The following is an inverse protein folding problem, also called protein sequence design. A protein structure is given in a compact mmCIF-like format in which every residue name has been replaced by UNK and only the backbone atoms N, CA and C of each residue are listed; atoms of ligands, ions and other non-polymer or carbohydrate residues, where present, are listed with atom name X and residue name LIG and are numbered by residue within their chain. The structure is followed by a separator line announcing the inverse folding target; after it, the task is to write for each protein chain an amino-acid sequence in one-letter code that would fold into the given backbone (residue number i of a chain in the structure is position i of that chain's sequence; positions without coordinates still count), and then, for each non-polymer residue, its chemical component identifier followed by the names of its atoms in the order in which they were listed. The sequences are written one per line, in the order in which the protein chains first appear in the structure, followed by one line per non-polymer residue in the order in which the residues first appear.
data_IF_481312941139
#
_entry.id   IF_481312941139
#
_cell.length_a   1.000
_cell.length_b   1.000
_cell.length_c   1.000
_cell.angle_alpha   90.00
_cell.angle_beta   90.00
_cell.angle_gamma   90.00
#
_symmetry.space_group_name_H-M   'P 1'
#
loop_
_entity.id
_entity.type
_entity.pdbx_description
1 polymer ?
#
# COMPACT_ATOMS: atom_id res chain seq x y z
N UNK A 1 1.72 16.94 -13.44
CA UNK A 1 0.11 17.82 -13.57
C UNK A 1 -0.54 18.09 -12.00
N UNK A 2 -1.48 18.45 -11.45
CA UNK A 2 -1.83 18.36 -10.26
C UNK A 2 -3.30 17.89 -10.62
N UNK A 3 -3.97 17.72 -11.80
CA UNK A 3 -5.52 17.11 -11.88
C UNK A 3 -5.02 15.85 -12.07
N UNK A 4 -3.89 15.77 -11.96
CA UNK A 4 -4.31 13.97 -12.33
C UNK A 4 -3.90 13.19 -10.75
N UNK A 5 -4.89 12.02 -10.92
CA UNK A 5 -4.74 11.13 -9.86
C UNK A 5 -3.98 9.96 -10.27
N UNK A 6 -3.08 9.39 -9.22
CA UNK A 6 -2.14 8.39 -9.39
C UNK A 6 -2.37 7.14 -8.91
N UNK A 7 -2.17 5.89 -9.16
CA UNK A 7 -2.44 4.58 -8.63
C UNK A 7 -1.23 3.98 -8.26
N UNK A 8 -0.74 3.61 -7.22
CA UNK A 8 0.90 3.09 -6.72
C UNK A 8 0.09 2.04 -6.00
N UNK A 9 0.96 1.36 -6.76
CA UNK A 9 0.49 -0.75 -6.74
C UNK A 9 1.68 -1.12 -5.78
N UNK A 10 1.92 -1.75 -4.74
CA UNK A 10 3.05 -2.80 -4.36
C UNK A 10 2.61 -3.65 -3.55
N UNK A 11 3.38 -4.72 -2.94
CA UNK A 11 3.43 -5.92 -2.30
C UNK A 11 4.07 -5.95 -0.93
N UNK A 12 3.48 -6.39 0.05
CA UNK A 12 4.32 -6.59 1.49
C UNK A 12 3.89 -7.25 2.34
N UNK A 13 4.95 -7.37 2.89
CA UNK A 13 4.06 -8.50 4.17
C UNK A 13 5.57 -7.74 5.53
N UNK A 14 4.42 -7.79 6.63
CA UNK A 14 4.30 -7.01 7.82
C UNK A 14 4.86 -8.03 8.90
N UNK A 15 5.94 -7.20 9.43
CA UNK A 15 6.38 -7.86 10.72
C UNK A 15 5.44 -8.80 11.55
N UNK A 16 5.82 -10.37 12.13
CA UNK A 16 5.75 -11.15 12.32
C UNK A 16 5.19 -10.36 13.94
N UNK A 17 4.46 -9.04 14.12
CA UNK A 17 4.02 -8.22 15.37
C UNK A 17 2.59 -8.10 15.45
N UNK A 18 1.84 -8.63 16.25
CA UNK A 18 0.39 -8.14 16.54
C UNK A 18 0.24 -6.68 16.22
N UNK A 19 -0.45 -6.77 15.54
CA UNK A 19 -1.17 -5.38 14.95
C UNK A 19 -0.20 -4.62 13.98
N UNK A 20 0.57 -5.42 13.51
CA UNK A 20 1.48 -4.74 12.29
C UNK A 20 1.09 -4.28 11.18
N UNK A 21 -0.23 -4.76 10.68
CA UNK A 21 -0.92 -4.14 9.55
C UNK A 21 -1.60 -2.91 10.15
N UNK A 22 -2.19 -3.55 11.37
CA UNK A 22 -3.19 -2.40 11.81
C UNK A 22 -2.17 -1.15 11.74
N UNK A 23 -1.39 -0.68 12.09
CA UNK A 23 -0.37 0.05 11.99
C UNK A 23 0.08 0.98 10.47
N UNK A 24 0.03 -0.08 9.74
CA UNK A 24 0.32 0.18 8.38
C UNK A 24 -0.76 0.77 7.86
N UNK A 25 -1.95 0.07 7.96
CA UNK A 25 -3.29 1.21 7.53
C UNK A 25 -3.83 2.53 8.34
N UNK A 26 -2.67 2.08 9.56
CA UNK A 26 -3.42 3.42 10.15
C UNK A 26 -2.26 5.06 9.29
N UNK A 27 -0.97 4.31 9.08
CA UNK A 27 -0.26 5.15 8.72
C UNK A 27 -0.68 6.12 7.37
N UNK A 28 -1.61 5.12 6.99
CA UNK A 28 -2.04 5.59 5.51
C UNK A 28 -3.24 6.68 5.68
N UNK A 29 -4.05 6.29 6.62
CA UNK A 29 -4.75 7.01 7.32
C UNK A 29 -4.66 8.34 7.81
N UNK A 30 -3.47 8.51 8.46
CA UNK A 30 -2.45 9.36 8.96
C UNK A 30 -1.77 10.21 8.03
N UNK A 31 -1.57 9.80 7.27
CA UNK A 31 -1.08 10.69 6.14
C UNK A 31 -2.22 11.17 4.98
N UNK A 32 -3.38 10.72 5.06
CA UNK A 32 -4.76 11.25 4.56
C UNK A 32 -4.24 10.48 2.59
N UNK A 33 -3.81 9.12 2.82
CA UNK A 33 -3.59 8.67 1.57
C UNK A 33 -4.23 7.14 1.26
N UNK A 34 -5.66 7.23 0.35
CA UNK A 34 -6.64 6.84 0.41
C UNK A 34 -6.21 5.58 0.05
N UNK A 35 -6.56 4.31 0.45
CA UNK A 35 -6.27 2.76 0.12
C UNK A 35 -7.66 2.25 -0.47
N UNK A 36 -7.11 2.12 -1.60
CA UNK A 36 -8.65 1.80 -2.77
C UNK A 36 -8.76 0.05 -3.06
N UNK A 37 -7.46 -0.38 -2.11
CA UNK A 37 -7.12 -2.19 -2.50
C UNK A 37 -6.37 -2.47 -1.91
N UNK A 38 -7.15 -3.92 -1.02
CA UNK A 38 -6.23 -4.71 -0.26
C UNK A 38 -6.81 -6.10 -0.40
N UNK A 39 -5.60 -6.51 -0.62
CA UNK A 39 -5.46 -8.22 -0.77
C UNK A 39 -4.75 -9.16 0.05
N UNK A 40 -4.88 -10.59 0.50
CA UNK A 40 -4.30 -10.87 1.16
C UNK A 40 -3.92 -12.28 0.72
N UNK A 41 -2.77 -12.82 0.70
CA UNK A 41 -2.18 -13.76 -0.21
C UNK A 41 -1.28 -14.93 0.84
N UNK A 42 -1.35 -15.95 1.11
CA UNK A 42 -1.08 -16.97 1.94
C UNK A 42 -0.50 -18.15 1.21
N UNK A 43 0.82 -18.54 1.70
CA UNK A 43 1.72 -19.17 0.85
C UNK A 43 2.70 -19.84 2.12
N UNK A 44 3.22 -21.13 1.28
CA UNK A 44 4.08 -21.81 2.42
C UNK A 44 3.54 -23.09 2.65
N UNK A 45 3.94 -23.84 2.88
CA UNK A 45 3.59 -25.20 3.37
C UNK A 45 3.18 -25.64 4.83
N UNK A 46 4.29 -25.41 5.44
CA UNK A 46 4.70 -25.72 6.88
C UNK A 46 4.23 -24.83 8.05
N UNK A 47 4.55 -23.27 7.17
CA UNK A 47 3.51 -22.23 7.85
C UNK A 47 3.57 -20.97 6.88
N UNK A 48 2.25 -20.45 7.56
CA UNK A 48 1.96 -19.33 6.17
C UNK A 48 2.47 -18.08 6.53
N UNK A 49 3.61 -17.66 5.31
CA UNK A 49 3.12 -16.24 4.74
C UNK A 49 2.44 -16.21 3.91
N UNK A 50 2.03 -14.71 4.89
CA UNK A 50 1.12 -13.83 4.33
C UNK A 50 1.40 -12.35 3.74
N UNK A 51 1.48 -12.34 2.34
CA UNK A 51 1.62 -11.48 1.42
C UNK A 51 0.62 -10.71 1.01
N UNK A 52 0.45 -8.89 1.53
CA UNK A 52 -0.57 -8.11 0.91
C UNK A 52 0.21 -7.43 -0.61
N UNK A 53 -1.20 -7.18 -1.42
CA UNK A 53 -1.15 -6.52 -2.57
C UNK A 53 -2.27 -5.51 -2.18
N UNK A 54 -1.61 -4.18 -2.24
CA UNK A 54 -1.91 -2.85 -2.10
C UNK A 54 -1.93 -2.10 -3.04
N UNK A 55 -2.88 -1.14 -3.19
CA UNK A 55 -3.62 0.02 -4.28
C UNK A 55 -3.92 0.80 -3.72
N UNK A 56 -3.29 2.14 -4.33
CA UNK A 56 -3.25 2.98 -2.98
C UNK A 56 -3.09 4.63 -4.26
N UNK A 57 -4.57 5.66 -3.51
CA UNK A 57 -4.19 6.58 -4.49
C UNK A 57 -3.00 7.52 -4.38
N UNK A 58 -2.41 7.95 -5.05
CA UNK A 58 -1.02 8.74 -4.46
C UNK A 58 0.01 8.13 -5.72
N UNK A 59 0.82 9.36 -5.70
CA UNK A 59 2.52 9.37 -6.55
C UNK A 59 3.09 8.68 -5.54
N UNK A 60 4.00 8.41 -5.66
CA UNK A 60 5.47 7.75 -4.55
C UNK A 60 6.45 9.20 -4.54
N UNK A 61 6.05 10.34 -5.46
CA UNK A 61 6.64 11.73 -5.19
C UNK A 61 5.82 12.86 -4.35
N UNK A 62 4.93 12.19 -4.10
CA UNK A 62 4.23 12.83 -3.19
C UNK A 62 3.73 13.17 -1.95
N UNK A 63 4.67 14.41 -1.23
CA UNK A 63 4.71 14.33 0.20
C UNK A 63 4.01 13.28 1.31
N UNK A 64 3.04 13.34 1.14
CA UNK A 64 1.93 12.39 1.99
C UNK A 64 1.97 11.08 2.03
N UNK A 65 1.95 10.69 0.43
CA UNK A 65 2.08 9.09 -0.48
C UNK A 65 3.78 8.76 0.50
N UNK A 66 4.62 9.92 0.45
CA UNK A 66 5.77 9.53 0.29
C UNK A 66 6.30 9.18 2.27
N UNK A 67 5.76 9.94 2.90
CA UNK A 67 5.60 10.10 4.28
C UNK A 67 5.34 8.62 4.53
N UNK A 68 3.82 8.33 3.80
CA UNK A 68 2.97 6.78 4.69
C UNK A 68 4.00 5.55 4.10
N UNK A 69 4.47 5.58 3.04
CA UNK A 69 5.33 4.65 2.16
C UNK A 69 6.72 4.58 3.36
N UNK A 70 7.22 5.89 3.47
CA UNK A 70 8.06 5.20 4.83
C UNK A 70 8.29 5.03 5.75
N UNK A 71 6.72 5.20 6.41
CA UNK A 71 6.23 4.84 7.66
C UNK A 71 5.96 3.38 7.54
N UNK A 72 5.77 2.77 6.56
CA UNK A 72 5.20 1.81 6.50
C UNK A 72 6.78 0.39 6.75
N UNK A 73 7.80 1.26 6.34
CA UNK A 73 9.09 -0.13 6.43
C UNK A 73 9.08 -0.27 7.81
N UNK A 74 9.55 0.79 8.83
CA UNK A 74 9.24 -0.07 10.31
C UNK A 74 7.70 -0.74 10.37
N UNK A 75 7.10 -0.79 9.32
CA UNK A 75 6.50 -2.39 10.10
C UNK A 75 6.07 -3.73 9.20
N UNK A 76 6.67 -3.23 8.28
CA UNK A 76 7.13 -4.59 7.42
C UNK A 76 8.30 -4.81 7.22
N UNK A 77 8.34 -6.22 7.05
CA UNK A 77 9.40 -6.99 6.67
C UNK A 77 10.37 -6.97 5.62
N UNK A 78 9.09 -6.44 4.24
CA UNK A 78 9.54 -6.45 3.13
C UNK A 78 8.23 -5.40 2.07
N UNK A 79 8.79 -4.88 1.26
CA UNK A 79 7.72 -3.25 0.46
C UNK A 79 8.78 -3.93 -0.55
N UNK A 80 7.74 -4.21 -1.56
CA UNK A 80 8.07 -3.92 -3.15
C UNK A 80 7.21 -3.67 -4.13
N UNK A 81 7.69 -2.08 -4.66
CA UNK A 81 6.75 -1.63 -5.33
C UNK A 81 6.38 -2.27 -6.92
N UNK A 82 5.27 -2.17 -7.13
CA UNK A 82 5.12 -2.90 -8.94
C UNK A 82 4.71 -1.89 -9.93
N UNK A 83 4.63 -0.62 -9.48
CA UNK A 83 4.23 0.24 -10.33
C UNK A 83 3.17 1.62 -10.04
N UNK A 84 3.21 2.79 -10.74
CA UNK A 84 2.61 4.04 -10.61
C UNK A 84 2.06 4.00 -11.96
N UNK A 85 0.32 4.18 -11.73
CA UNK A 85 0.12 4.61 -13.47
C UNK A 85 -1.00 5.75 -13.01
N UNK A 86 -1.42 6.29 -13.89
CA UNK A 86 -2.77 7.45 -13.64
C UNK A 86 -4.02 6.90 -13.81
N UNK A 87 -4.76 7.16 -13.12
CA UNK A 87 -6.03 6.45 -12.53
C UNK A 87 -6.77 7.43 -13.68
N UNK A 88 -7.90 6.67 -14.92
CA UNK A 88 -8.30 6.90 -15.60
C UNK A 88 -9.39 7.36 -14.94
N UNK A 89 -10.64 8.78 -15.83
CA UNK A 89 -11.95 9.25 -14.77
C UNK A 89 -12.78 7.81 -15.33
N UNK A 90 -12.36 6.81 -16.37
CA UNK A 90 -13.17 6.28 -16.64
C UNK A 90 -13.65 5.12 -15.89
N UNK A 91 -12.38 5.33 -15.20
CA UNK A 91 -12.17 4.01 -14.22
C UNK A 91 -13.31 3.70 -13.05
N UNK A 92 -14.19 5.39 -12.54
CA UNK A 92 -14.80 4.81 -11.57
C UNK A 92 -15.81 4.10 -11.81
N UNK A 93 -16.49 3.41 -13.44
CA UNK A 93 -17.69 3.73 -13.05
C UNK A 93 -18.08 2.06 -12.68
N UNK A 94 -17.17 1.10 -12.15
CA UNK A 94 -17.42 0.22 -11.49
C UNK A 94 -18.08 -0.28 -10.19
#
# INVERSE_FOLDING_TARGET
DEDKTYISSFLFSVNNTPGSLFKVMGGFATNNVNMIKLESYNYGADFVITQFYCEIEGHPDQENTKFALDDMDHYCSKVRKLGVFEKSPYRVRQ
#
